data_IF_637070396694
#
_entry.id   IF_637070396694
#
_cell.length_a   1.000
_cell.length_b   1.000
_cell.length_c   1.000
_cell.angle_alpha   90.00
_cell.angle_beta   90.00
_cell.angle_gamma   90.00
#
_symmetry.space_group_name_H-M   'P 1'
#
loop_
_entity.id
_entity.type
_entity.pdbx_description
1 polymer ?
#
# COMPACT_ATOMS: atom_id res chain seq x y z
N UNK A 1 10.25 2.18 8.71
CA UNK A 1 10.16 3.45 7.31
C UNK A 1 8.67 3.45 7.45
N UNK A 2 8.79 5.15 7.16
CA UNK A 2 7.55 5.92 6.92
C UNK A 2 7.99 6.31 5.28
N UNK A 3 6.29 6.48 5.03
CA UNK A 3 6.28 6.72 3.30
C UNK A 3 4.68 7.63 3.51
N UNK A 4 4.60 8.47 2.78
CA UNK A 4 3.66 9.17 2.55
C UNK A 4 3.63 9.60 0.70
N UNK A 5 2.30 9.08 0.43
CA UNK A 5 1.50 9.24 -0.54
C UNK A 5 0.61 10.56 -1.10
N UNK A 6 1.02 12.16 -1.23
CA UNK A 6 -0.16 12.85 -1.86
C UNK A 6 -0.77 12.56 -3.21
N UNK A 7 -2.14 12.50 -2.97
CA UNK A 7 -3.02 12.65 -4.19
C UNK A 7 -4.03 13.41 -4.60
N UNK A 8 -4.24 14.32 -5.53
CA UNK A 8 -5.25 15.38 -5.71
C UNK A 8 -6.10 14.60 -6.39
N UNK A 9 -7.62 14.59 -6.50
CA UNK A 9 -8.57 14.72 -7.43
C UNK A 9 -8.58 15.92 -8.68
N UNK A 10 -7.92 16.41 -9.45
CA UNK A 10 -7.93 17.71 -10.41
C UNK A 10 -9.00 17.75 -10.92
N UNK A 11 -10.07 16.98 -11.21
CA UNK A 11 -11.08 16.85 -12.10
C UNK A 11 -11.78 17.85 -11.41
N UNK A 12 -13.01 17.71 -11.74
CA UNK A 12 -14.72 18.26 -11.70
C UNK A 12 -15.52 17.28 -10.88
N UNK A 13 -15.48 16.11 -10.87
CA UNK A 13 -16.44 14.96 -10.30
C UNK A 13 -15.37 14.09 -9.24
N UNK A 14 -15.68 13.27 -8.42
CA UNK A 14 -15.49 12.43 -7.04
C UNK A 14 -14.97 11.07 -7.86
N UNK A 15 -14.08 10.55 -7.61
CA UNK A 15 -13.69 8.92 -7.99
C UNK A 15 -13.35 8.35 -6.53
N UNK A 16 -13.34 7.21 -7.01
CA UNK A 16 -12.58 6.25 -6.22
C UNK A 16 -11.03 6.03 -6.47
N UNK A 17 -10.62 6.46 -5.20
CA UNK A 17 -8.93 5.92 -4.92
C UNK A 17 -8.64 4.76 -4.43
N UNK A 18 -7.58 4.00 -5.01
CA UNK A 18 -7.38 2.84 -4.35
C UNK A 18 -5.64 3.02 -4.50
N UNK A 19 -5.00 2.09 -3.24
CA UNK A 19 -3.35 2.24 -3.11
C UNK A 19 -2.67 0.64 -3.13
N UNK A 20 -2.38 0.06 -4.08
CA UNK A 20 -1.35 -1.16 -4.00
C UNK A 20 -0.03 -1.27 -4.59
N UNK A 21 0.39 -1.81 -3.42
CA UNK A 21 2.05 -2.57 -3.66
C UNK A 21 2.13 -3.54 -4.34
N UNK A 22 2.65 -2.92 -5.26
CA UNK A 22 3.30 -4.63 -6.62
C UNK A 22 4.60 -4.71 -6.32
N UNK A 23 4.85 -6.08 -7.18
CA UNK A 23 6.68 -6.48 -7.58
C UNK A 23 7.17 -6.86 -6.05
N UNK A 24 6.51 -7.12 -4.77
CA UNK A 24 7.42 -7.55 -3.94
C UNK A 24 7.95 -9.01 -4.13
N UNK A 25 9.01 -9.06 -3.91
CA UNK A 25 10.51 -10.37 -3.62
C UNK A 25 11.21 -10.41 -3.29
N UNK A 26 11.24 -11.63 -2.93
CA UNK A 26 12.24 -11.90 -1.64
C UNK A 26 12.60 -13.21 -1.74
N UNK A 27 14.64 -13.15 -1.75
CA UNK A 27 14.81 -14.65 -1.65
C UNK A 27 14.37 -15.83 -0.77
N UNK A 28 13.65 -15.42 0.40
CA UNK A 28 13.46 -16.15 1.15
C UNK A 28 11.91 -15.42 1.88
N UNK A 29 10.60 -16.89 1.04
CA UNK A 29 9.40 -16.22 1.26
C UNK A 29 9.05 -15.86 2.67
N UNK A 30 9.71 -17.19 3.88
CA UNK A 30 9.30 -17.04 5.08
C UNK A 30 9.53 -15.31 5.59
N UNK A 31 10.58 -14.66 5.38
CA UNK A 31 10.66 -13.65 5.45
C UNK A 31 9.70 -12.41 4.98
N UNK A 32 8.79 -12.45 4.54
CA UNK A 32 7.92 -11.42 4.29
C UNK A 32 6.34 -11.97 5.82
N UNK A 33 6.81 -12.56 6.87
CA UNK A 33 6.24 -12.88 7.91
C UNK A 33 6.68 -12.34 8.89
N UNK A 34 7.90 -11.20 8.42
CA UNK A 34 8.33 -9.96 9.66
C UNK A 34 7.91 -8.63 8.92
N UNK A 35 7.45 -8.22 7.68
CA UNK A 35 7.13 -6.85 7.66
C UNK A 35 5.73 -6.78 7.55
N UNK A 36 5.54 -5.54 8.43
CA UNK A 36 3.78 -5.17 8.55
C UNK A 36 4.23 -3.85 7.10
N UNK A 37 2.67 -3.60 7.37
CA UNK A 37 2.79 -2.47 6.32
C UNK A 37 1.80 -1.85 7.45
N UNK A 38 1.09 -0.87 8.19
CA UNK A 38 0.81 0.20 8.87
C UNK A 38 0.16 1.19 8.30
N UNK A 39 -0.94 1.48 8.61
CA UNK A 39 -1.64 2.66 8.22
C UNK A 39 -2.92 3.21 9.29
N UNK A 40 -3.40 4.61 9.02
CA UNK A 40 -4.71 4.40 10.24
C UNK A 40 -5.02 4.98 9.01
N UNK A 41 -5.39 5.77 8.22
CA UNK A 41 -6.11 6.07 6.91
C UNK A 41 -6.09 5.66 5.97
N UNK A 42 -7.17 5.38 4.83
CA UNK A 42 -8.54 5.66 5.21
C UNK A 42 -9.47 5.00 6.20
N UNK A 43 -8.53 3.62 6.47
CA UNK A 43 -8.89 2.65 7.64
C UNK A 43 -7.95 2.30 8.45
N UNK A 44 -7.70 2.45 10.07
CA UNK A 44 -7.01 2.00 10.76
C UNK A 44 -6.73 -0.13 10.54
N UNK A 45 -5.31 0.40 9.99
CA UNK A 45 -5.34 -1.25 9.54
C UNK A 45 -3.56 -1.54 9.36
N UNK A 46 -3.16 -3.04 9.72
CA UNK A 46 -2.01 -3.54 10.12
C UNK A 46 -1.87 -4.75 8.95
N UNK A 47 -1.64 -5.20 8.35
CA UNK A 47 -0.95 -6.08 6.99
C UNK A 47 0.52 -6.43 7.25
N UNK A 48 0.32 -8.23 7.19
CA UNK A 48 1.41 -8.82 6.99
C UNK A 48 1.79 -8.87 5.41
N UNK A 49 3.17 -8.33 5.21
CA UNK A 49 3.71 -8.55 3.56
C UNK A 49 3.18 -10.03 2.83
N UNK A 50 3.57 -11.25 4.20
CA UNK A 50 3.20 -12.44 3.32
C UNK A 50 1.87 -12.42 2.98
N UNK A 51 0.57 -11.37 3.41
CA UNK A 51 -0.63 -11.76 3.05
C UNK A 51 -0.63 -10.94 1.34
N UNK A 52 0.23 -10.96 0.76
CA UNK A 52 0.08 -10.18 -0.65
C UNK A 52 0.33 -11.36 -2.00
N UNK A 53 -0.65 -11.37 -2.48
CA UNK A 53 -1.35 -12.38 -3.37
C UNK A 53 -0.63 -12.04 -4.22
N UNK A 54 0.32 -13.38 -5.34
CA UNK A 54 1.39 -12.91 -6.19
C UNK A 54 2.17 -12.29 -6.66
N UNK A 55 2.84 -11.36 -5.68
CA UNK A 55 3.62 -10.23 -5.29
C UNK A 55 2.95 -9.10 -5.20
N UNK A 56 1.10 -9.19 -4.76
CA UNK A 56 0.68 -7.66 -4.92
C UNK A 56 -0.33 -7.77 -3.87
N UNK A 57 -0.22 -6.31 -2.86
CA UNK A 57 -0.71 -6.19 -1.58
C UNK A 57 -1.30 -4.87 -1.19
N UNK A 58 -3.08 -4.90 -1.40
CA UNK A 58 -3.92 -3.97 -1.75
C UNK A 58 -3.90 -3.27 -0.11
N UNK A 59 -3.74 -2.13 -0.35
CA UNK A 59 -3.52 -1.19 1.01
C UNK A 59 -4.74 -0.92 1.12
N UNK A 60 -5.33 -0.31 0.11
CA UNK A 60 -7.19 0.38 0.21
C UNK A 60 -7.89 0.39 -1.15
N UNK A 61 -8.77 -0.11 -1.53
CA UNK A 61 -9.61 0.51 -2.45
C UNK A 61 -10.48 0.81 -2.48
N UNK A 62 -11.57 1.87 -3.20
CA UNK A 62 -12.85 2.87 -3.64
C UNK A 62 -12.45 3.62 -2.51
N UNK A 63 -11.66 4.21 -1.93
CA UNK A 63 -11.71 5.44 -1.08
C UNK A 63 -12.40 6.72 -2.10
N UNK A 64 -13.46 7.13 -1.29
CA UNK A 64 -14.14 8.66 -2.28
C UNK A 64 -12.88 9.51 -2.52
N UNK A 65 -12.59 9.91 -3.25
CA UNK A 65 -11.87 11.00 -3.48
C UNK A 65 -13.02 12.19 -4.07
N UNK A 66 -12.99 13.20 -3.16
CA UNK A 66 -13.83 14.16 -3.72
C UNK A 66 -13.28 15.62 -4.64
N UNK A 67 -13.83 15.78 -5.84
CA UNK A 67 -13.46 16.86 -6.54
C UNK A 67 -12.77 18.25 -6.40
N UNK A 68 -11.66 18.21 -6.55
CA UNK A 68 -11.02 18.98 -6.22
C UNK A 68 -9.62 18.99 -4.62
N UNK A 69 -10.01 17.85 -4.08
CA UNK A 69 -9.82 17.64 -2.42
C UNK A 69 -8.32 16.60 -3.02
N UNK A 70 -7.64 17.22 -2.02
CA UNK A 70 -5.91 16.20 -2.13
C UNK A 70 -6.20 15.33 -0.76
N UNK A 71 -5.59 14.01 -0.63
CA UNK A 71 -5.80 13.33 0.25
C UNK A 71 -4.22 12.49 0.59
N UNK A 72 -3.83 12.77 1.87
CA UNK A 72 -2.99 12.42 2.08
C UNK A 72 -2.47 11.01 2.99
N UNK A 73 -2.00 9.49 2.05
CA UNK A 73 -2.04 8.54 2.46
C UNK A 73 -0.60 8.71 2.97
N UNK A 74 -0.58 8.36 4.43
CA UNK A 74 0.35 7.67 5.48
C UNK A 74 0.53 6.60 5.95
N UNK A 75 1.55 5.73 5.33
CA UNK A 75 1.86 4.68 6.01
C UNK A 75 3.61 4.03 6.44
N UNK A 76 3.52 3.12 7.21
CA UNK A 76 4.63 2.51 7.24
C UNK A 76 4.85 0.96 7.29
N UNK A 77 5.98 0.69 6.83
CA UNK A 77 6.65 -0.43 7.08
C UNK A 77 7.61 -0.82 8.17
N UNK A 78 7.14 -1.66 9.35
CA UNK A 78 7.75 -1.71 10.26
C UNK A 78 8.43 -3.27 9.97
N UNK A 79 9.70 -3.64 10.94
CA UNK A 79 9.70 -5.04 10.82
C UNK A 79 10.09 -5.52 12.22
N UNK A 80 9.50 -6.89 11.96
CA UNK A 80 9.38 -7.71 13.14
C UNK A 80 10.97 -8.23 13.70
N UNK A 81 10.48 -8.62 15.07
CA UNK A 81 12.25 -9.23 15.23
C UNK A 81 12.40 -10.81 14.46
N UNK A 82 13.49 -10.13 13.81
CA UNK A 82 14.39 -11.51 12.74
C UNK A 82 15.60 -11.90 14.03
N UNK A 83 15.16 -12.88 14.73
CA UNK A 83 16.29 -13.23 15.05
C UNK A 83 17.19 -14.87 14.35
N UNK A 84 16.09 -15.19 13.59
CA UNK A 84 16.87 -16.35 12.73
C UNK A 84 17.98 -16.01 11.76
N UNK A 85 19.22 -16.91 12.00
CA UNK A 85 20.72 -16.46 11.14
C UNK A 85 20.10 -17.14 9.49
N UNK A 86 19.39 -17.76 9.37
CA UNK A 86 18.73 -17.92 7.68
C UNK A 86 18.76 -16.75 7.36
N UNK A 87 18.25 -15.54 7.82
CA UNK A 87 17.53 -14.17 7.18
C UNK A 87 19.01 -13.42 7.18
N UNK A 88 20.11 -13.74 7.39
CA UNK A 88 21.56 -12.74 7.58
C UNK A 88 21.68 -12.08 6.21
N UNK A 89 21.27 -11.54 5.77
CA UNK A 89 21.72 -10.47 4.74
C UNK A 89 20.84 -11.06 3.25
N UNK A 90 19.62 -11.18 3.66
CA UNK A 90 18.35 -11.30 2.84
C UNK A 90 18.17 -10.28 2.83
N UNK A 91 17.34 -10.15 1.58
CA UNK A 91 16.66 -9.00 1.50
C UNK A 91 15.18 -8.65 0.42
N UNK A 92 14.65 -8.13 0.81
CA UNK A 92 13.09 -8.14 0.51
C UNK A 92 12.91 -6.77 -0.58
N UNK A 93 12.26 -6.97 -1.76
CA UNK A 93 12.37 -5.73 -2.35
C UNK A 93 10.68 -5.56 -2.71
N UNK A 94 10.36 -4.04 -2.73
CA UNK A 94 8.76 -3.65 -3.30
C UNK A 94 9.54 -2.76 -4.56
N UNK A 95 8.88 -2.71 -5.80
CA UNK A 95 9.64 -2.10 -6.87
C UNK A 95 8.45 -0.87 -6.83
N UNK A 96 7.40 -0.99 -6.79
CA UNK A 96 6.50 -0.57 -7.25
C UNK A 96 4.77 -0.18 -5.91
N UNK A 97 4.49 1.54 -5.98
CA UNK A 97 3.07 1.51 -5.68
C UNK A 97 2.38 2.01 -6.99
N UNK A 98 1.42 1.10 -6.99
CA UNK A 98 0.18 2.33 -7.73
C UNK A 98 -0.89 2.80 -7.19
N UNK A 99 -0.88 3.74 -7.61
CA UNK A 99 -2.40 4.53 -7.26
C UNK A 99 -2.74 4.58 -8.77
N UNK A 100 -4.66 4.53 -8.57
CA UNK A 100 -5.43 4.12 -9.29
C UNK A 100 -6.81 4.84 -8.96
N UNK A 101 -7.16 6.31 -9.33
CA UNK A 101 -8.28 7.11 -9.49
C UNK A 101 -8.79 6.99 -10.52
N UNK A 102 -9.90 6.79 -10.39
CA UNK A 102 -11.32 6.25 -11.06
C UNK A 102 -12.59 7.45 -10.81
N UNK A 103 -12.76 8.21 -11.83
CA UNK A 103 -13.61 9.58 -11.94
C UNK A 103 -14.95 8.66 -12.23
N UNK A 104 -16.25 8.52 -11.22
CA UNK A 104 -17.52 8.44 -11.56
C UNK A 104 -17.96 9.44 -12.40
N UNK A 105 -18.20 9.54 -13.66
CA UNK A 105 -19.50 10.47 -14.28
C UNK A 105 -20.74 9.59 -14.15
N UNK A 106 -21.61 10.22 -13.48
CA UNK A 106 -23.03 10.33 -13.17
C UNK A 106 -23.47 9.92 -15.02
N UNK A 107 -23.31 9.08 -15.80
CA UNK A 107 -24.10 9.03 -16.83
C UNK A 107 -25.62 9.15 -16.50
N UNK A 108 -26.05 10.52 -16.95
CA UNK A 108 -27.94 10.87 -17.05
C UNK A 108 -28.30 9.68 -18.06
#
# INVERSE_FOLDING_TARGET
>A
YTFKLTVTNIGTVSGFLSVRMNDIFTEEEELLNYFIVSFSEPTETEILLSAAEAGRLELFNKYILEAETTFQFIFQIKVGNISDDKFHLKTMTIEHFIVDLIQVHSEE
#
